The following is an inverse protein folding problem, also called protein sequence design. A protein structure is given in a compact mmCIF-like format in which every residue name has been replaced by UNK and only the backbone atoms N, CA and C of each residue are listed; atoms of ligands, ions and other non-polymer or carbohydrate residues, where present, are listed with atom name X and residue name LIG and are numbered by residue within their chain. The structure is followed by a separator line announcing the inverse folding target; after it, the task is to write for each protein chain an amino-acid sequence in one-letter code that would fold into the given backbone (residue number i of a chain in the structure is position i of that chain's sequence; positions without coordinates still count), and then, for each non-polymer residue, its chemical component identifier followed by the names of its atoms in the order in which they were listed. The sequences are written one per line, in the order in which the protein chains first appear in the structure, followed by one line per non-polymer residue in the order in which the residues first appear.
data_IF_886692368840
#
_entry.id   IF_886692368840
#
_cell.length_a   1.000
_cell.length_b   1.000
_cell.length_c   1.000
_cell.angle_alpha   90.00
_cell.angle_beta   90.00
_cell.angle_gamma   90.00
#
_symmetry.space_group_name_H-M   'P 1'
#
loop_
_entity.id
_entity.type
_entity.pdbx_description
1 polymer ?
#
# COMPACT_ATOMS: atom_id res chain seq x y z
N UNK A 1 12.46 -5.65 21.75
CA UNK A 1 13.80 -6.16 21.27
C UNK A 1 14.78 -5.55 20.55
N UNK A 2 14.87 -4.01 21.51
CA UNK A 2 15.75 -2.73 20.75
C UNK A 2 17.02 -2.69 20.22
N UNK A 3 17.62 -3.48 19.30
CA UNK A 3 19.09 -3.43 18.96
C UNK A 3 19.02 -2.03 17.95
N UNK A 4 19.18 -1.14 18.61
CA UNK A 4 19.29 0.37 18.35
C UNK A 4 20.19 0.57 17.93
N UNK A 5 21.14 -0.42 17.71
CA UNK A 5 22.42 -0.31 17.40
C UNK A 5 23.16 -1.44 16.68
N UNK A 6 22.37 -2.51 15.88
CA UNK A 6 22.40 -3.54 15.38
C UNK A 6 23.99 -4.13 14.80
N UNK A 7 24.12 -2.47 13.45
CA UNK A 7 25.02 -2.22 12.85
C UNK A 7 26.24 -1.75 13.46
N UNK A 8 26.45 -1.99 14.26
CA UNK A 8 27.70 -1.50 15.04
C UNK A 8 28.56 -2.58 16.00
N UNK A 9 27.98 -3.57 16.13
CA UNK A 9 28.21 -4.91 16.78
C UNK A 9 28.92 -5.89 16.11
N UNK A 10 29.46 -7.11 16.79
CA UNK A 10 29.92 -7.65 15.82
C UNK A 10 28.84 -9.29 15.70
N UNK A 11 28.72 -9.64 14.29
CA UNK A 11 27.50 -10.29 13.89
C UNK A 11 27.99 -11.39 14.83
N UNK A 12 28.50 -12.12 15.88
CA UNK A 12 28.29 -13.01 16.69
C UNK A 12 27.72 -12.46 17.83
N UNK A 13 27.79 -11.72 18.56
CA UNK A 13 27.11 -10.86 19.13
C UNK A 13 25.59 -10.60 19.15
N UNK A 14 25.18 -10.55 17.59
CA UNK A 14 23.74 -10.28 16.96
C UNK A 14 23.07 -11.70 17.07
N UNK A 15 23.96 -12.56 16.84
CA UNK A 15 23.77 -14.22 16.77
C UNK A 15 22.62 -14.39 18.06
N UNK A 16 24.06 -14.32 19.23
CA UNK A 16 23.34 -14.24 20.88
C UNK A 16 22.17 -13.70 21.03
N UNK A 17 22.41 -12.07 20.73
CA UNK A 17 20.94 -11.45 21.33
C UNK A 17 19.82 -11.71 20.19
N UNK A 18 19.90 -11.98 19.19
CA UNK A 18 18.64 -12.59 18.29
C UNK A 18 18.57 -14.44 19.15
N UNK A 19 19.28 -14.50 19.71
CA UNK A 19 19.07 -16.22 20.21
C UNK A 19 19.17 -17.14 18.80
N UNK A 20 19.91 -17.05 18.23
CA UNK A 20 20.26 -17.66 16.72
C UNK A 20 21.51 -17.96 16.76
N UNK A 21 21.75 -19.05 15.85
CA UNK A 21 23.43 -19.59 15.45
C UNK A 21 23.82 -19.94 14.11
N UNK A 22 25.24 -19.92 13.89
CA UNK A 22 25.42 -19.78 12.51
C UNK A 22 24.45 -21.19 11.26
N UNK A 23 24.15 -22.33 12.02
CA UNK A 23 22.95 -23.08 11.37
C UNK A 23 21.65 -22.42 11.34
N UNK A 24 21.14 -21.13 11.75
CA UNK A 24 20.26 -20.44 11.45
C UNK A 24 19.26 -21.12 12.73
N UNK A 25 17.90 -20.70 12.16
CA UNK A 25 16.81 -21.27 13.70
C UNK A 25 16.66 -22.64 12.93
N UNK A 26 15.82 -23.24 14.87
CA UNK A 26 15.01 -24.52 14.85
C UNK A 26 14.11 -24.12 13.91
N UNK A 27 13.20 -25.40 13.18
CA UNK A 27 11.74 -25.16 13.14
C UNK A 27 10.89 -24.55 14.22
N UNK A 28 10.58 -24.99 15.63
CA UNK A 28 10.02 -25.29 16.56
C UNK A 28 10.23 -23.66 16.84
N UNK A 29 11.49 -23.11 16.48
CA UNK A 29 11.70 -21.45 17.29
C UNK A 29 10.97 -20.47 16.25
N UNK A 30 11.39 -20.91 14.75
CA UNK A 30 10.75 -20.24 13.61
C UNK A 30 8.76 -20.25 13.97
N UNK A 31 8.06 -21.15 14.46
CA UNK A 31 6.86 -21.58 14.82
C UNK A 31 6.83 -20.40 15.56
N UNK A 32 7.15 -20.67 17.13
CA UNK A 32 7.48 -19.68 17.84
C UNK A 32 7.31 -18.42 17.52
N UNK A 33 8.64 -17.68 16.99
CA UNK A 33 8.30 -16.22 16.47
C UNK A 33 7.63 -16.25 15.34
N UNK A 34 6.97 -16.90 14.63
CA UNK A 34 5.79 -16.43 13.39
C UNK A 34 4.49 -16.41 14.50
N UNK A 35 4.53 -17.05 15.43
CA UNK A 35 3.03 -16.83 16.34
C UNK A 35 3.83 -15.48 17.06
N UNK A 36 4.66 -15.03 17.38
CA UNK A 36 5.16 -13.50 18.40
C UNK A 36 4.79 -12.46 17.35
N UNK A 37 5.48 -12.47 16.20
CA UNK A 37 5.83 -11.50 15.46
C UNK A 37 5.04 -11.36 13.77
N UNK A 38 4.35 -11.97 13.57
CA UNK A 38 3.62 -12.45 12.82
C UNK A 38 4.26 -12.48 11.52
N UNK A 39 3.68 -12.33 10.23
CA UNK A 39 4.14 -12.73 8.82
C UNK A 39 5.21 -11.40 8.54
N UNK A 40 6.31 -11.81 7.97
CA UNK A 40 6.76 -10.52 7.19
C UNK A 40 6.06 -10.08 5.68
N UNK A 41 5.18 -9.33 6.51
CA UNK A 41 4.58 -8.96 5.34
C UNK A 41 3.75 -7.43 6.04
N UNK A 42 4.22 -6.27 4.72
CA UNK A 42 3.86 -4.78 5.43
C UNK A 42 2.48 -4.63 4.99
N UNK A 43 1.84 -4.66 6.56
CA UNK A 43 0.10 -4.51 6.19
C UNK A 43 -0.26 -3.30 5.22
N UNK A 44 -0.93 -4.21 4.12
CA UNK A 44 -1.04 -3.30 2.96
C UNK A 44 -2.57 -2.67 3.77
N UNK A 45 -2.90 -1.62 4.19
CA UNK A 45 -3.80 -0.55 4.62
C UNK A 45 -5.29 -0.94 3.39
N UNK A 46 -6.74 -1.32 3.80
CA UNK A 46 -7.91 -1.14 3.13
C UNK A 46 -7.62 -1.10 1.78
N UNK A 47 -7.35 -1.91 0.71
CA UNK A 47 -7.64 -1.57 -0.33
C UNK A 47 -8.48 -0.49 -0.79
N UNK A 48 -7.80 0.68 -1.77
CA UNK A 48 -8.98 1.72 -2.09
C UNK A 48 -10.19 0.77 -2.97
N UNK A 49 -11.81 0.59 -2.38
CA UNK A 49 -12.34 0.18 -3.58
C UNK A 49 -12.61 1.17 -5.08
N UNK A 50 -13.27 0.75 -5.99
CA UNK A 50 -13.04 1.35 -7.09
C UNK A 50 -14.15 2.80 -7.07
N UNK A 51 -15.27 2.34 -5.96
CA UNK A 51 -16.28 3.48 -5.37
C UNK A 51 -15.61 4.33 -4.68
N UNK A 52 -14.46 4.05 -3.32
CA UNK A 52 -13.94 5.00 -2.67
C UNK A 52 -13.11 6.01 -3.74
N UNK A 53 -12.50 5.30 -4.84
CA UNK A 53 -11.61 5.81 -5.42
C UNK A 53 -12.46 7.45 -6.66
N UNK A 54 -13.51 7.23 -6.88
CA UNK A 54 -14.81 7.56 -7.76
C UNK A 54 -15.22 8.57 -6.81
N UNK A 55 -15.95 8.20 -6.00
CA UNK A 55 -16.53 9.54 -4.62
C UNK A 55 -15.36 10.17 -3.93
N UNK A 56 -13.83 10.12 -4.03
CA UNK A 56 -12.86 10.76 -3.67
C UNK A 56 -12.76 11.88 -4.82
N UNK A 57 -13.21 11.62 -6.04
CA UNK A 57 -13.21 12.61 -6.92
C UNK A 57 -13.91 14.14 -6.63
N UNK A 58 -15.08 13.56 -6.06
CA UNK A 58 -15.92 14.57 -5.42
C UNK A 58 -15.66 15.76 -4.26
N UNK A 59 -14.15 15.25 -3.65
CA UNK A 59 -13.70 15.63 -2.11
C UNK A 59 -12.75 16.62 -2.99
N UNK A 60 -12.51 16.88 -3.95
CA UNK A 60 -11.52 18.27 -4.24
C UNK A 60 -11.91 19.28 -4.22
N UNK A 61 -11.06 20.13 -3.81
CA UNK A 61 -11.50 21.91 -3.96
C UNK A 61 -12.24 22.51 -4.73
N UNK A 62 -11.39 22.17 -5.91
CA UNK A 62 -11.75 22.15 -7.31
C UNK A 62 -13.42 21.87 -7.70
N UNK A 63 -13.51 20.36 -7.39
CA UNK A 63 -14.61 19.57 -8.13
C UNK A 63 -15.63 20.59 -7.19
N UNK A 64 -15.31 20.75 -6.31
CA UNK A 64 -16.93 21.48 -5.13
C UNK A 64 -17.08 22.86 -5.63
N UNK A 65 -15.95 23.48 -6.20
CA UNK A 65 -15.79 24.75 -6.73
C UNK A 65 -17.06 25.10 -8.41
N UNK A 66 -16.74 23.95 -8.67
CA UNK A 66 -17.42 23.67 -10.03
C UNK A 66 -18.88 23.20 -10.28
N UNK A 67 -18.81 22.47 -8.77
CA UNK A 67 -20.61 22.09 -8.27
C UNK A 67 -21.22 23.46 -7.92
N UNK A 68 -20.37 23.56 -6.92
CA UNK A 68 -21.27 25.47 -6.55
C UNK A 68 -21.60 26.24 -7.91
N UNK A 69 -20.44 26.58 -8.67
CA UNK A 69 -20.69 27.17 -9.85
C UNK A 69 -22.11 26.63 -10.38
N UNK A 70 -21.98 25.01 -11.06
CA UNK A 70 -23.15 24.66 -11.42
C UNK A 70 -24.48 24.89 -10.79
N UNK A 71 -24.48 24.95 -9.37
CA UNK A 71 -25.70 25.40 -8.74
C UNK A 71 -26.07 26.88 -9.12
N UNK A 72 -25.03 27.46 -9.03
CA UNK A 72 -25.23 29.50 -9.54
C UNK A 72 -25.97 29.25 -10.62
N UNK A 73 -25.28 28.92 -11.63
CA UNK A 73 -25.71 29.41 -12.97
C UNK A 73 -27.26 28.50 -13.49
N UNK A 74 -27.41 27.64 -12.31
CA UNK A 74 -28.73 26.94 -12.91
C UNK A 74 -29.85 27.84 -12.00
N UNK A 75 -29.36 28.79 -11.26
CA UNK A 75 -30.27 29.66 -10.73
C UNK A 75 -30.57 30.89 -11.34
N UNK A 76 -28.91 31.17 -12.01
CA UNK A 76 -29.52 32.12 -13.03
C UNK A 76 -30.32 31.96 -14.44
N UNK A 77 -30.66 31.16 -14.53
CA UNK A 77 -31.48 30.29 -15.38
C UNK A 77 -30.43 29.95 -16.80
N UNK A 78 -29.16 29.61 -16.44
CA UNK A 78 -28.45 29.58 -17.89
C UNK A 78 -28.05 27.93 -18.08
N UNK A 79 -29.38 27.12 -18.11
CA UNK A 79 -28.87 25.76 -18.50
C UNK A 79 -27.98 25.60 -19.20
N UNK A 80 -27.39 25.94 -20.40
CA UNK A 80 -26.55 25.87 -21.09
C UNK A 80 -25.05 25.52 -20.13
N UNK A 81 -24.82 26.60 -19.64
CA UNK A 81 -23.52 26.67 -18.76
C UNK A 81 -23.98 25.81 -17.81
N UNK A 82 -24.17 25.25 -16.96
CA UNK A 82 -24.59 24.70 -16.20
C UNK A 82 -24.15 22.91 -16.37
N UNK A 83 -24.90 22.83 -18.15
CA UNK A 83 -24.39 21.54 -18.48
C UNK A 83 -22.96 21.14 -19.25
N UNK A 84 -22.80 22.06 -19.53
CA UNK A 84 -21.14 22.27 -19.73
C UNK A 84 -20.35 21.93 -18.57
N UNK A 85 -20.45 22.72 -17.71
CA UNK A 85 -19.80 22.74 -16.40
C UNK A 85 -19.99 20.69 -15.99
N UNK A 86 -21.30 20.31 -16.12
CA UNK A 86 -21.60 19.31 -16.00
C UNK A 86 -20.91 18.55 -16.32
N UNK A 87 -20.63 18.54 -17.38
CA UNK A 87 -20.04 17.10 -18.30
C UNK A 87 -18.47 17.41 -18.17
N UNK A 88 -17.63 18.41 -17.91
CA UNK A 88 -16.76 19.15 -17.25
C UNK A 88 -16.33 17.73 -16.31
N UNK A 89 -17.26 18.23 -15.41
CA UNK A 89 -16.84 17.72 -13.61
C UNK A 89 -17.22 15.79 -14.37
N UNK A 90 -18.10 15.17 -14.90
CA UNK A 90 -18.17 13.80 -15.80
C UNK A 90 -16.79 13.10 -16.27
N UNK A 91 -16.43 14.29 -16.65
CA UNK A 91 -15.03 13.64 -17.60
C UNK A 91 -13.85 13.79 -16.90
N UNK A 92 -14.16 14.73 -15.84
CA UNK A 92 -12.79 14.91 -14.67
C UNK A 92 -13.36 13.83 -14.14
N UNK A 93 -13.87 13.14 -13.59
CA UNK A 93 -14.13 12.48 -12.62
C UNK A 93 -13.96 11.11 -13.25
N UNK A 94 -14.27 10.66 -14.36
CA UNK A 94 -13.56 9.27 -15.08
C UNK A 94 -12.43 9.25 -15.21
N UNK A 95 -11.75 10.65 -16.02
CA UNK A 95 -10.17 10.27 -16.25
C UNK A 95 -9.27 10.17 -14.78
N UNK A 96 -9.77 10.87 -13.77
CA UNK A 96 -9.08 11.12 -12.72
C UNK A 96 -9.20 9.45 -11.86
N UNK A 97 -10.54 9.18 -12.46
CA UNK A 97 -10.86 7.59 -11.70
C UNK A 97 -10.23 6.58 -12.53
N UNK A 98 -9.70 7.01 -13.91
CA UNK A 98 -8.93 6.15 -14.61
C UNK A 98 -7.32 5.75 -14.49
N UNK A 99 -6.99 7.48 -14.03
CA UNK A 99 -5.50 7.31 -13.50
C UNK A 99 -5.25 6.69 -12.39
N UNK A 100 -6.16 6.74 -11.50
CA UNK A 100 -5.82 6.57 -9.78
C UNK A 100 -5.74 5.12 -10.04
N UNK A 101 -7.24 4.11 -10.57
CA UNK A 101 -7.01 2.94 -10.66
C UNK A 101 -5.82 2.41 -11.39
N UNK A 102 -5.04 3.05 -12.73
CA UNK A 102 -4.08 2.46 -13.16
C UNK A 102 -2.48 2.62 -12.10
N UNK A 103 -2.63 3.94 -11.60
CA UNK A 103 -2.03 3.94 -10.10
C UNK A 103 -1.70 2.93 -9.38
N UNK A 104 -2.81 2.88 -8.72
CA UNK A 104 -2.97 1.71 -8.09
C UNK A 104 -2.51 0.28 -8.37
N UNK A 105 -2.64 -0.81 -9.43
CA UNK A 105 -2.69 -1.18 -10.21
C UNK A 105 -1.12 -1.48 -10.63
N UNK A 106 -0.73 -0.81 -11.20
CA UNK A 106 1.10 -0.83 -11.33
C UNK A 106 1.95 -0.70 -10.21
N UNK A 107 1.16 -0.44 -9.13
CA UNK A 107 2.27 -0.21 -7.28
C UNK A 107 2.07 -2.05 -7.08
N UNK A 108 0.44 -2.67 -7.32
CA UNK A 108 0.37 -3.71 -7.04
C UNK A 108 0.99 -4.65 -7.67
N UNK A 109 1.63 -4.12 -8.79
CA UNK A 109 2.24 -4.91 -9.89
C UNK A 109 3.88 -5.33 -9.37
N UNK A 110 4.38 -3.87 -8.81
CA UNK A 110 5.38 -4.00 -8.37
C UNK A 110 5.38 -4.16 -7.13
N UNK A 111 5.02 -4.53 -6.21
CA UNK A 111 4.51 -5.02 -5.00
C UNK A 111 4.54 -6.40 -5.46
N UNK A 112 4.19 -7.35 -6.16
CA UNK A 112 4.24 -8.75 -6.77
C UNK A 112 5.76 -8.94 -7.12
N UNK A 113 6.09 -7.56 -7.99
CA UNK A 113 7.72 -8.46 -8.23
C UNK A 113 8.74 -8.13 -7.07
N UNK A 114 8.48 -7.27 -5.96
CA UNK A 114 9.20 -7.25 -4.87
C UNK A 114 9.22 -8.39 -3.73
N UNK A 115 8.19 -9.32 -4.27
CA UNK A 115 8.12 -10.41 -3.37
C UNK A 115 9.16 -11.82 -3.76
N UNK A 116 10.48 -11.51 -3.74
CA UNK A 116 11.74 -12.40 -4.26
C UNK A 116 11.53 -13.00 -2.76
N UNK A 117 11.47 -14.58 -3.05
CA UNK A 117 11.52 -15.78 -2.27
C UNK A 117 12.64 -15.31 -1.09
N UNK A 118 13.27 -15.62 0.25
CA UNK A 118 14.40 -15.12 0.81
C UNK A 118 14.61 -16.49 1.40
N UNK A 119 16.41 -16.45 0.62
CA UNK A 119 17.24 -17.21 1.38
C UNK A 119 16.87 -17.27 2.70
N UNK A 120 17.25 -18.71 3.54
CA UNK A 120 17.37 -18.65 4.95
C UNK A 120 18.05 -20.15 5.42
N UNK A 121 19.01 -20.19 6.24
CA UNK A 121 18.97 -21.22 6.49
C UNK A 121 18.17 -21.38 8.30
N UNK A 122 18.23 -22.98 8.09
CA UNK A 122 17.18 -23.60 9.06
C UNK A 122 17.59 -24.90 9.09
N UNK A 123 17.76 -25.45 10.60
CA UNK A 123 18.53 -26.57 11.08
C UNK A 123 19.83 -26.68 10.38
N UNK A 124 20.50 -25.98 9.76
CA UNK A 124 21.90 -25.71 9.17
C UNK A 124 21.45 -26.06 7.85
N UNK A 125 20.54 -25.84 7.43
CA UNK A 125 20.06 -26.50 5.79
C UNK A 125 19.53 -24.71 5.54
N UNK A 126 20.50 -24.57 3.99
CA UNK A 126 19.55 -23.81 3.39
C UNK A 126 18.46 -23.81 2.64
N UNK A 127 17.46 -22.76 2.88
CA UNK A 127 16.28 -23.38 2.12
C UNK A 127 15.68 -21.92 1.66
N UNK A 128 14.66 -21.96 0.21
CA UNK A 128 14.27 -20.27 -0.19
C UNK A 128 12.70 -20.98 0.24
N UNK A 129 12.31 -19.80 1.20
CA UNK A 129 11.06 -19.44 1.36
C UNK A 129 10.25 -18.50 1.63
N UNK A 130 8.97 -18.54 1.28
CA UNK A 130 8.19 -16.91 0.74
C UNK A 130 8.64 -15.96 2.04
N UNK A 131 8.94 -14.21 1.14
CA UNK A 131 9.33 -12.98 2.28
C UNK A 131 8.28 -12.99 2.96
#
# INVERSE_FOLDING_TARGET
MDLEKWYSIPWKNVLEKLGSDENGLSEKEVAKRLEKYGFNEIETGRKRTALTIFLNQFKSILVLLLVFSTIVSFFLGEIHDAIVILAIIIMNSVLGFIQEYRAEKSLEALKKLAAPKCKVIRNGVEKIIPA
#
